data_IF_839446436673
#
_entry.id   IF_839446436673
#
_cell.length_a   1.000
_cell.length_b   1.000
_cell.length_c   1.000
_cell.angle_alpha   90.00
_cell.angle_beta   90.00
_cell.angle_gamma   90.00
#
_symmetry.space_group_name_H-M   'P 1'
#
loop_
_entity.id
_entity.type
_entity.pdbx_description
1 polymer ?
#
# COMPACT_ATOMS: atom_id res chain seq x y z
N UNK A 1 7.41 16.19 -8.73
CA UNK A 1 7.71 16.17 -7.80
C UNK A 1 8.79 14.92 -6.46
N UNK A 2 7.61 14.13 -6.40
CA UNK A 2 8.09 12.95 -5.44
C UNK A 2 9.31 12.05 -6.12
N UNK A 3 9.08 12.16 -7.42
CA UNK A 3 10.75 11.09 -8.36
C UNK A 3 12.01 11.76 -7.71
N UNK A 4 12.29 13.41 -7.91
CA UNK A 4 13.11 14.63 -7.53
C UNK A 4 13.98 13.97 -5.86
N UNK A 5 12.52 13.88 -5.44
CA UNK A 5 12.86 13.95 -3.90
C UNK A 5 13.33 12.34 -3.71
N UNK A 6 12.99 11.44 -4.26
CA UNK A 6 13.16 10.15 -4.55
C UNK A 6 14.49 9.98 -4.70
N UNK A 7 15.45 10.98 -5.78
CA UNK A 7 16.59 10.66 -6.57
C UNK A 7 17.86 11.25 -5.17
N UNK A 8 17.11 12.28 -4.83
CA UNK A 8 18.12 13.20 -3.90
C UNK A 8 18.21 12.32 -2.04
N UNK A 9 17.05 11.43 -2.05
CA UNK A 9 16.99 10.61 -0.63
C UNK A 9 18.05 8.76 -1.13
N UNK A 10 18.49 8.70 -2.54
CA UNK A 10 18.98 7.95 -2.88
C UNK A 10 18.43 6.72 -3.24
N UNK A 11 16.99 6.76 -3.27
CA UNK A 11 15.79 5.56 -3.51
C UNK A 11 16.08 5.25 -4.88
N UNK A 12 16.40 4.00 -5.08
CA UNK A 12 16.82 3.80 -6.76
C UNK A 12 15.15 3.23 -7.33
N UNK A 13 14.36 2.59 -6.47
CA UNK A 13 13.20 2.17 -6.44
C UNK A 13 12.49 3.27 -7.36
N UNK A 14 11.66 3.12 -8.04
CA UNK A 14 10.91 4.23 -9.19
C UNK A 14 9.64 4.42 -8.17
N UNK A 15 9.14 5.19 -7.36
CA UNK A 15 7.80 6.15 -6.77
C UNK A 15 7.50 7.17 -6.87
N UNK A 16 6.39 7.25 -6.94
CA UNK A 16 5.48 8.56 -7.22
C UNK A 16 4.73 8.47 -6.75
N UNK A 17 3.54 9.40 -6.69
CA UNK A 17 2.38 9.81 -6.23
C UNK A 17 1.17 8.36 -6.39
N UNK A 18 1.40 8.01 -6.86
CA UNK A 18 0.63 6.35 -7.35
C UNK A 18 0.98 5.23 -6.06
N UNK A 19 2.94 4.93 -5.95
CA UNK A 19 3.24 4.51 -4.88
C UNK A 19 2.83 5.01 -3.58
N UNK A 20 3.16 6.19 -3.60
CA UNK A 20 2.62 7.10 -2.45
C UNK A 20 0.90 6.83 -1.99
N UNK A 21 -0.22 7.09 -2.75
CA UNK A 21 -1.20 6.70 -2.68
C UNK A 21 -1.82 5.23 -2.18
N UNK A 22 -0.92 3.75 -2.96
CA UNK A 22 -0.67 2.77 -2.34
C UNK A 22 0.02 2.39 -1.23
N UNK A 23 0.52 2.88 -0.84
CA UNK A 23 1.40 2.99 0.46
C UNK A 23 0.63 3.59 1.80
N UNK A 24 -0.02 4.39 1.24
CA UNK A 24 -1.38 5.61 2.24
C UNK A 24 -2.42 4.67 2.65
N UNK A 25 -2.80 4.45 1.73
CA UNK A 25 -4.12 3.14 1.48
C UNK A 25 -3.64 1.72 2.58
N UNK A 26 -2.31 1.01 2.27
CA UNK A 26 -2.49 -0.19 2.79
C UNK A 26 -1.76 -0.06 4.07
N UNK A 27 -1.02 1.37 4.65
CA UNK A 27 -0.94 1.19 6.04
C UNK A 27 -2.40 1.68 7.09
N UNK A 28 -2.99 2.48 6.53
CA UNK A 28 -3.57 2.77 7.27
C UNK A 28 -5.02 1.61 7.07
N UNK A 29 -5.04 0.53 6.44
CA UNK A 29 -5.84 -0.86 6.28
C UNK A 29 -5.08 -1.96 7.26
N UNK A 30 -3.55 -1.49 7.15
CA UNK A 30 -3.09 -2.12 8.24
C UNK A 30 -3.44 -2.05 9.78
N UNK A 31 -3.75 -1.01 9.93
CA UNK A 31 -3.25 -0.57 11.33
C UNK A 31 -5.26 -0.54 11.45
N UNK A 32 -5.83 -0.98 11.35
CA UNK A 32 -7.59 -1.79 11.85
C UNK A 32 -8.68 -0.83 10.75
N UNK A 33 -8.03 0.23 9.64
CA UNK A 33 -8.73 1.50 8.78
C UNK A 33 -10.27 0.36 8.43
N UNK A 34 -10.71 1.03 8.40
CA UNK A 34 -11.99 0.24 7.10
C UNK A 34 -11.53 1.19 6.05
N UNK A 35 -12.06 -0.35 4.49
CA UNK A 35 -11.79 0.36 3.38
C UNK A 35 -12.89 1.37 2.69
N UNK A 36 -13.82 1.39 3.24
CA UNK A 36 -15.05 2.85 3.00
C UNK A 36 -14.23 4.20 3.32
N UNK A 37 -13.73 4.39 4.74
CA UNK A 37 -12.64 5.01 5.02
C UNK A 37 -11.90 5.51 3.84
N UNK A 38 -11.27 4.51 3.62
CA UNK A 38 -9.93 4.81 3.20
C UNK A 38 -10.06 5.27 1.26
N UNK A 39 -11.33 4.71 0.86
CA UNK A 39 -12.01 5.33 -0.36
C UNK A 39 -12.40 6.43 -0.68
N UNK A 40 -13.00 7.26 1.03
CA UNK A 40 -13.47 8.69 0.85
C UNK A 40 -12.32 9.67 0.48
N UNK A 41 -11.46 9.19 2.27
CA UNK A 41 -9.88 10.02 1.64
C UNK A 41 -9.22 9.59 0.66
N UNK A 42 -9.42 8.85 -0.10
CA UNK A 42 -8.60 8.50 -1.35
C UNK A 42 -9.71 9.42 -2.56
N UNK A 43 -10.74 9.83 -2.57
CA UNK A 43 -11.82 10.35 -3.39
C UNK A 43 -12.34 9.19 -4.21
N UNK A 44 -12.24 8.12 -3.98
CA UNK A 44 -12.69 7.20 -5.02
C UNK A 44 -14.13 6.59 -4.98
N UNK A 45 -14.77 6.99 -6.29
CA UNK A 45 -16.06 6.37 -6.82
C UNK A 45 -16.55 4.90 -6.14
N UNK A 46 -15.46 3.83 -5.76
CA UNK A 46 -15.68 2.78 -5.75
C UNK A 46 -14.82 2.11 -4.97
N UNK A 47 -15.45 1.12 -4.05
CA UNK A 47 -14.51 0.39 -3.26
C UNK A 47 -13.66 -0.73 -3.91
N UNK A 48 -13.92 -1.07 -5.11
CA UNK A 48 -13.22 -1.85 -6.04
C UNK A 48 -11.60 -0.68 -6.54
N UNK A 49 -11.95 0.48 -6.97
CA UNK A 49 -10.86 1.43 -7.28
C UNK A 49 -9.89 1.49 -6.06
N UNK A 50 -10.33 1.43 -5.12
CA UNK A 50 -9.23 1.56 -3.35
C UNK A 50 -8.78 0.47 -2.98
N UNK A 51 -9.31 -0.78 -3.78
CA UNK A 51 -8.77 -2.10 -3.26
C UNK A 51 -7.59 -2.75 -4.39
N UNK A 52 -7.44 -1.69 -5.24
CA UNK A 52 -6.41 -1.88 -6.61
C UNK A 52 -4.98 -1.30 -5.79
N UNK A 53 -5.29 -1.10 -3.92
CA UNK A 53 -4.29 -0.45 -3.82
C UNK A 53 -4.15 -0.99 -2.74
N UNK A 54 -4.93 -1.93 -1.99
CA UNK A 54 -4.74 -3.01 -0.51
C UNK A 54 -3.84 -3.65 -1.10
N UNK A 55 -2.41 -3.60 -0.16
CA UNK A 55 -1.72 -4.38 -0.38
C UNK A 55 -0.83 -4.94 0.83
N UNK A 56 -2.08 -5.71 1.46
CA UNK A 56 -2.18 -6.29 2.91
C UNK A 56 -1.43 -7.69 2.73
N UNK A 57 -2.28 -8.24 1.40
CA UNK A 57 -2.10 -9.90 0.80
C UNK A 57 -0.26 -9.94 0.69
N UNK A 58 0.05 -8.78 0.51
CA UNK A 58 1.69 -8.90 -0.29
C UNK A 58 2.51 -9.31 0.31
N UNK A 59 2.24 -9.44 1.76
CA UNK A 59 3.63 -9.45 2.82
C UNK A 59 3.06 -11.18 2.76
N UNK A 60 4.14 -12.01 2.65
CA UNK A 60 4.04 -13.07 3.27
C UNK A 60 4.32 -13.11 4.73
N UNK A 61 2.94 -13.97 5.80
CA UNK A 61 3.23 -13.41 7.07
C UNK A 61 4.29 -14.67 7.82
N UNK A 62 5.05 -14.72 8.42
CA UNK A 62 6.08 -15.25 9.37
C UNK A 62 5.28 -16.56 9.33
N UNK A 63 4.01 -16.83 10.14
CA UNK A 63 2.77 -17.86 9.96
C UNK A 63 2.75 -18.56 9.01
N UNK A 64 2.93 -17.89 7.95
CA UNK A 64 2.43 -18.36 6.28
C UNK A 64 3.91 -19.05 6.35
N UNK A 65 5.14 -18.63 5.70
CA UNK A 65 6.35 -19.19 5.97
C UNK A 65 6.85 -20.35 6.83
N UNK A 66 6.41 -20.40 8.13
CA UNK A 66 6.20 -21.54 8.66
C UNK A 66 5.96 -22.96 9.07
N UNK A 67 5.06 -22.51 7.79
CA UNK A 67 3.48 -23.86 7.93
C UNK A 67 4.16 -24.31 6.71
N UNK A 68 5.23 -24.10 6.17
CA UNK A 68 6.06 -25.16 5.03
C UNK A 68 6.99 -26.13 5.68
N UNK A 69 6.53 -27.01 6.06
CA UNK A 69 7.28 -28.26 6.80
C UNK A 69 8.45 -28.65 5.67
N UNK A 70 9.72 -28.81 5.76
CA UNK A 70 11.03 -29.54 5.46
C UNK A 70 11.41 -31.25 5.66
#
# INVERSE_FOLDING_TARGET
MIRRRATEAGIRTQIGNHSFRATGITKYLRNSGKLEVAQQMANHKSARTTGLYDRRTDQVSLDEVERIVI
#
